data_IF_008187567245
#
_entry.id   IF_008187567245
#
_cell.length_a   1.000
_cell.length_b   1.000
_cell.length_c   1.000
_cell.angle_alpha   90.00
_cell.angle_beta   90.00
_cell.angle_gamma   90.00
#
_symmetry.space_group_name_H-M   'P 1'
#
loop_
_entity.id
_entity.type
_entity.pdbx_description
1 polymer ?
#
# COMPACT_ATOMS: atom_id res chain seq x y z
N UNK A 1 11.02 -29.18 -11.23
CA UNK A 1 10.18 -28.87 -10.35
C UNK A 1 11.21 -28.42 -9.55
N UNK A 2 11.54 -27.21 -8.84
CA UNK A 2 12.69 -27.03 -8.10
C UNK A 2 11.59 -27.62 -6.88
N UNK A 3 12.39 -28.38 -5.56
CA UNK A 3 11.97 -28.75 -4.56
C UNK A 3 10.78 -27.70 -3.85
N UNK A 4 10.01 -28.19 -3.28
CA UNK A 4 8.91 -27.93 -2.84
C UNK A 4 9.17 -26.96 -1.96
N UNK A 5 9.94 -27.42 -0.75
CA UNK A 5 10.28 -26.75 0.23
C UNK A 5 10.82 -25.56 0.14
N UNK A 6 12.23 -25.18 -0.46
CA UNK A 6 12.34 -24.02 -0.75
C UNK A 6 11.60 -23.01 -1.45
N UNK A 7 10.77 -23.77 -2.41
CA UNK A 7 9.72 -22.52 -3.08
C UNK A 7 9.20 -22.12 -1.83
N UNK A 8 8.68 -22.97 -0.71
CA UNK A 8 8.15 -22.31 0.24
C UNK A 8 8.42 -21.34 0.98
N UNK A 9 9.47 -21.00 1.39
CA UNK A 9 10.94 -19.77 2.12
C UNK A 9 10.23 -18.73 1.48
N UNK A 10 10.86 -19.15 0.27
CA UNK A 10 10.51 -17.83 -0.69
C UNK A 10 9.60 -17.28 -0.85
N UNK A 11 7.92 -17.91 -1.16
CA UNK A 11 6.48 -18.03 -0.99
C UNK A 11 6.19 -17.01 0.39
N UNK A 12 6.32 -17.55 1.20
CA UNK A 12 6.41 -16.75 2.27
C UNK A 12 6.76 -15.43 2.96
N UNK A 13 8.45 -15.80 2.14
CA UNK A 13 8.93 -14.32 2.23
C UNK A 13 8.25 -13.06 1.37
N UNK A 14 7.58 -13.53 0.01
CA UNK A 14 7.34 -12.59 -1.06
C UNK A 14 5.24 -12.17 -0.43
N UNK A 15 5.08 -12.84 0.45
CA UNK A 15 3.85 -13.29 0.91
C UNK A 15 3.63 -12.20 2.13
N UNK A 16 4.82 -12.00 2.58
CA UNK A 16 4.92 -11.24 3.88
C UNK A 16 5.11 -9.75 3.24
N UNK A 17 6.21 -9.84 2.38
CA UNK A 17 6.40 -7.92 1.36
C UNK A 17 5.58 -7.84 1.23
N UNK A 18 4.37 -8.52 0.07
CA UNK A 18 3.27 -8.23 -0.58
C UNK A 18 2.26 -7.44 0.58
N UNK A 19 2.15 -7.86 1.86
CA UNK A 19 1.17 -8.01 3.46
C UNK A 19 1.31 -6.81 3.68
N UNK A 20 2.88 -6.48 4.00
CA UNK A 20 3.19 -5.35 4.59
C UNK A 20 3.34 -3.97 3.51
N UNK A 21 3.32 -3.81 2.26
CA UNK A 21 3.72 -3.20 1.32
C UNK A 21 1.76 -2.29 1.53
N UNK A 22 0.83 -3.72 1.60
CA UNK A 22 -0.46 -3.36 1.34
C UNK A 22 -1.37 -2.83 2.82
N UNK A 23 -0.61 -3.47 3.91
CA UNK A 23 -0.72 -2.90 5.10
C UNK A 23 -0.51 -1.53 4.97
N UNK A 24 0.89 -0.85 4.70
CA UNK A 24 0.82 0.55 4.74
C UNK A 24 0.40 1.35 3.69
N UNK A 25 -0.21 0.57 2.76
CA UNK A 25 -0.75 1.45 1.46
C UNK A 25 -2.47 1.56 1.82
N UNK A 26 -3.12 0.56 2.61
CA UNK A 26 -4.43 0.91 2.83
C UNK A 26 -4.45 2.13 4.17
N UNK A 27 -3.48 2.12 5.37
CA UNK A 27 -3.32 3.50 6.02
C UNK A 27 -3.28 4.46 4.67
N UNK A 28 -2.35 4.79 4.22
CA UNK A 28 -2.20 5.89 2.73
C UNK A 28 -3.48 6.56 2.48
N UNK A 29 -4.02 5.11 1.94
CA UNK A 29 -5.00 5.58 1.43
C UNK A 29 -6.73 6.26 2.45
N UNK A 30 -6.48 5.04 3.47
CA UNK A 30 -7.68 6.01 4.63
C UNK A 30 -7.02 7.58 4.59
N UNK A 31 -5.87 7.88 4.84
CA UNK A 31 -5.16 9.10 5.40
C UNK A 31 -5.00 10.16 4.42
N UNK A 32 -4.94 10.11 2.80
CA UNK A 32 -5.50 10.38 1.56
C UNK A 32 -6.65 11.40 1.54
N UNK A 33 -7.68 10.29 1.60
CA UNK A 33 -8.94 10.43 1.35
C UNK A 33 -10.26 11.17 2.65
N UNK A 34 -9.48 11.04 4.25
CA UNK A 34 -9.58 12.00 4.96
C UNK A 34 -8.81 13.29 4.61
N UNK A 35 -8.69 13.75 3.74
CA UNK A 35 -7.58 14.94 3.49
C UNK A 35 -7.00 15.64 4.41
N UNK A 36 -6.21 14.49 5.20
CA UNK A 36 -4.95 14.84 5.92
C UNK A 36 -3.79 14.94 4.76
N UNK A 37 -3.60 16.30 5.01
CA UNK A 37 -2.26 16.82 3.55
C UNK A 37 -1.35 17.77 4.66
N UNK A 38 -0.20 17.27 4.54
CA UNK A 38 0.58 18.56 4.51
C UNK A 38 0.37 20.27 3.94
N UNK A 39 0.19 20.88 4.86
CA UNK A 39 0.09 22.40 4.32
C UNK A 39 1.68 22.64 3.92
N UNK A 40 2.02 22.72 2.41
CA UNK A 40 2.99 22.66 1.51
C UNK A 40 3.29 22.57 0.38
N UNK A 41 4.33 23.29 -0.17
CA UNK A 41 4.44 22.78 -1.77
C UNK A 41 5.05 21.60 -1.67
N UNK A 42 4.59 20.10 -2.77
CA UNK A 42 5.32 19.41 -3.20
C UNK A 42 6.70 19.38 -4.21
N UNK A 43 6.02 20.21 -5.00
CA UNK A 43 7.14 21.04 -5.87
C UNK A 43 7.30 22.27 -5.97
N UNK A 44 8.02 23.52 -5.68
CA UNK A 44 8.14 24.97 -5.92
C UNK A 44 8.12 25.37 -7.09
N UNK A 45 8.71 24.77 -7.98
CA UNK A 45 9.42 24.93 -9.53
C UNK A 45 8.17 24.77 -10.20
N UNK A 46 7.34 23.55 -9.76
CA UNK A 46 6.01 23.42 -10.65
C UNK A 46 4.76 24.11 -9.98
N UNK A 47 4.96 24.86 -9.08
CA UNK A 47 3.32 25.59 -8.17
C UNK A 47 2.42 24.20 -7.88
N UNK A 48 3.23 23.50 -7.40
CA UNK A 48 2.17 21.84 -7.16
C UNK A 48 2.34 21.75 -5.48
N UNK A 49 1.12 22.04 -4.87
CA UNK A 49 0.74 21.16 -3.35
C UNK A 49 0.47 20.24 -3.08
N UNK A 50 0.42 19.74 -2.14
CA UNK A 50 0.29 18.23 -1.55
C UNK A 50 -1.28 18.37 -1.91
N UNK A 51 -2.40 19.59 -1.62
CA UNK A 51 -3.61 19.36 -1.65
C UNK A 51 -4.35 19.44 -2.95
N UNK A 52 -3.16 19.38 -4.28
CA UNK A 52 -3.59 19.93 -5.52
C UNK A 52 -3.24 18.25 -6.36
N UNK A 53 -2.62 17.23 -5.30
CA UNK A 53 -2.65 15.71 -5.62
C UNK A 53 -4.11 15.00 -5.49
N UNK A 54 -4.76 14.05 -6.68
CA UNK A 54 -5.66 13.36 -5.93
C UNK A 54 -5.49 12.27 -5.11
N UNK A 55 -6.46 12.15 -4.31
CA UNK A 55 -6.49 10.95 -3.44
C UNK A 55 -6.35 9.70 -3.76
N UNK A 56 -7.18 9.22 -4.82
CA UNK A 56 -7.41 8.19 -5.91
C UNK A 56 -5.99 7.27 -6.46
N UNK A 57 -6.20 6.18 -7.08
CA UNK A 57 -5.48 5.60 -8.07
C UNK A 57 -4.33 6.73 -8.76
N UNK A 58 -5.06 7.87 -9.33
CA UNK A 58 -4.20 9.08 -9.75
C UNK A 58 -3.57 10.02 -9.45
N UNK A 59 -3.06 9.95 -8.24
CA UNK A 59 -2.56 10.51 -7.55
C UNK A 59 -0.99 10.03 -7.60
N UNK A 60 -0.37 8.89 -7.85
CA UNK A 60 0.99 8.80 -8.52
C UNK A 60 1.20 9.41 -9.59
N UNK A 61 0.24 9.22 -10.16
CA UNK A 61 0.78 9.86 -11.99
C UNK A 61 0.91 11.50 -11.94
N UNK A 62 0.49 12.13 -10.76
CA UNK A 62 0.58 13.60 -10.90
C UNK A 62 1.47 13.68 -10.07
N UNK A 63 2.61 12.75 -9.48
CA UNK A 63 3.83 13.38 -8.97
C UNK A 63 4.49 13.71 -9.94
N UNK A 64 5.64 14.53 -10.36
CA UNK A 64 6.60 15.15 -10.82
C UNK A 64 7.54 13.87 -11.14
N UNK A 65 8.07 13.87 -12.01
CA UNK A 65 9.12 12.37 -12.37
C UNK A 65 10.03 12.58 -11.46
N UNK A 66 10.82 13.56 -11.71
CA UNK A 66 12.09 14.03 -10.28
C UNK A 66 11.74 13.15 -9.20
N UNK A 67 10.50 13.97 -8.68
CA UNK A 67 10.28 13.13 -7.41
C UNK A 67 9.65 11.86 -7.13
N UNK A 68 9.05 10.97 -8.55
CA UNK A 68 9.22 9.78 -8.43
C UNK A 68 10.39 9.29 -8.91
N UNK A 69 11.62 9.61 -9.39
CA UNK A 69 12.85 9.22 -9.54
C UNK A 69 13.63 9.25 -8.13
N UNK A 70 13.04 10.07 -7.32
CA UNK A 70 13.77 10.43 -5.64
C UNK A 70 13.22 8.82 -5.09
N UNK A 71 11.54 8.39 -5.10
CA UNK A 71 10.93 7.92 -4.12
C UNK A 71 11.86 6.09 -4.72
N UNK A 72 11.55 5.80 -6.40
CA UNK A 72 12.54 4.85 -6.75
C UNK A 72 13.94 4.89 -6.35
N UNK A 73 14.47 5.39 -6.27
CA UNK A 73 15.95 5.51 -5.57
C UNK A 73 16.30 5.21 -4.22
N UNK A 74 15.53 6.16 -3.61
CA UNK A 74 15.34 5.84 -2.23
C UNK A 74 14.57 4.59 -1.86
N UNK A 75 13.91 3.98 -2.27
CA UNK A 75 13.12 2.37 -2.18
C UNK A 75 14.22 1.61 -2.15
N UNK A 76 14.71 1.34 -3.60
CA UNK A 76 15.85 0.59 -4.13
C UNK A 76 17.31 0.43 -3.41
N UNK A 77 17.55 1.90 -2.74
CA UNK A 77 18.72 1.67 -1.63
C UNK A 77 18.60 1.12 -0.08
N UNK A 78 16.64 1.24 0.01
CA UNK A 78 16.58 0.12 0.94
C UNK A 78 16.44 -0.72 0.92
N UNK A 79 15.90 -1.70 0.40
CA UNK A 79 15.42 -2.75 -0.31
C UNK A 79 16.87 -3.67 -0.86
N UNK A 80 18.12 -2.71 -1.05
CA UNK A 80 19.53 -3.54 -1.77
C UNK A 80 20.17 -3.49 -0.66
N UNK A 81 20.32 -2.35 0.68
CA UNK A 81 21.49 -2.13 1.22
C UNK A 81 20.76 -2.19 2.84
N UNK A 82 19.98 -1.76 3.19
CA UNK A 82 19.72 -1.33 4.64
C UNK A 82 18.92 -3.14 4.94
N UNK A 83 17.59 -2.76 4.56
CA UNK A 83 16.60 -3.91 4.57
C UNK A 83 16.16 -4.85 3.41
N UNK A 84 17.68 -5.63 3.09
CA UNK A 84 17.52 -6.68 1.92
C UNK A 84 16.57 -7.68 1.72
N UNK A 85 15.34 -7.28 0.68
CA UNK A 85 14.56 -8.36 0.02
C UNK A 85 15.14 -9.67 -0.15
N UNK A 86 16.38 -10.01 -0.05
CA UNK A 86 17.21 -11.08 -0.11
C UNK A 86 17.06 -11.94 1.18
N UNK A 87 17.05 -11.39 1.57
CA UNK A 87 16.76 -12.45 3.00
C UNK A 87 15.28 -12.63 3.70
N UNK A 88 15.51 -13.43 3.47
CA UNK A 88 13.60 -14.27 3.73
C UNK A 88 13.04 -14.99 4.50
N UNK A 89 14.05 -14.46 6.17
CA UNK A 89 13.73 -14.15 7.11
C UNK A 89 12.85 -13.31 7.50
N UNK A 90 12.87 -12.39 7.06
CA UNK A 90 12.49 -11.07 7.21
C UNK A 90 11.92 -10.03 8.50
N UNK A 91 13.26 -10.77 9.37
CA UNK A 91 13.84 -10.25 10.16
C UNK A 91 14.57 -9.24 10.21
N UNK A 92 14.81 -7.91 9.57
CA UNK A 92 15.43 -6.99 8.99
C UNK A 92 16.57 -6.17 10.46
N UNK A 93 16.62 -6.72 11.68
CA UNK A 93 17.11 -6.61 12.75
C UNK A 93 16.34 -5.22 14.02
N UNK A 94 15.15 -5.01 13.50
CA UNK A 94 13.97 -3.93 14.29
C UNK A 94 12.66 -5.30 15.15
N UNK A 95 13.32 -5.51 15.62
CA UNK A 95 12.41 -6.26 17.02
C UNK A 95 10.65 -5.56 17.05
N UNK A 96 9.19 -5.90 18.04
CA UNK A 96 8.25 -5.32 17.93
C UNK A 96 8.28 -4.34 18.74
N UNK A 97 8.40 -2.84 18.04
CA UNK A 97 8.49 -1.32 18.23
C UNK A 97 9.90 -1.29 19.30
N UNK A 98 11.25 -2.39 18.39
CA UNK A 98 12.19 -1.93 19.00
C UNK A 98 12.69 -2.94 20.00
N UNK A 99 11.86 -4.22 20.75
CA UNK A 99 12.00 -5.18 21.50
C UNK A 99 11.36 -6.33 20.84
N UNK A 100 12.40 -7.50 21.02
CA UNK A 100 12.12 -8.76 20.87
C UNK A 100 11.56 -9.20 21.82
N UNK A 101 10.48 -10.04 21.25
CA UNK A 101 9.30 -10.85 21.87
C UNK A 101 9.79 -12.43 22.55
N UNK A 102 10.30 -12.18 23.77
CA UNK A 102 11.06 -13.56 24.04
C UNK A 102 10.35 -14.88 24.46
N UNK A 103 8.62 -14.55 24.68
CA UNK A 103 7.68 -15.65 24.62
C UNK A 103 7.18 -16.36 23.48
N UNK A 104 7.76 -17.54 23.03
CA UNK A 104 7.54 -18.24 21.61
C UNK A 104 6.59 -17.96 21.23
N UNK A 105 5.23 -18.21 22.59
CA UNK A 105 3.18 -18.09 21.95
C UNK A 105 3.22 -17.27 21.32
N UNK A 106 3.29 -15.57 22.21
CA UNK A 106 3.28 -14.71 21.84
C UNK A 106 3.62 -13.95 20.56
N UNK A 107 4.79 -14.64 20.21
CA UNK A 107 6.29 -14.47 19.35
C UNK A 107 5.31 -15.05 17.76
N UNK A 108 4.74 -16.52 18.24
CA UNK A 108 4.12 -17.03 16.80
C UNK A 108 2.61 -16.10 16.71
N UNK A 109 1.75 -16.03 17.85
CA UNK A 109 0.48 -15.09 17.69
C UNK A 109 0.67 -13.89 16.77
N UNK A 110 1.52 -13.04 17.14
CA UNK A 110 1.58 -11.73 16.52
C UNK A 110 2.33 -11.50 15.16
N UNK A 111 3.30 -12.68 14.34
CA UNK A 111 3.56 -13.02 13.02
C UNK A 111 2.57 -13.50 12.95
N UNK A 112 1.20 -14.36 13.24
CA UNK A 112 0.04 -14.97 12.75
C UNK A 112 -1.06 -13.86 12.34
N UNK A 113 -0.87 -12.51 13.67
CA UNK A 113 -1.57 -11.30 12.98
C UNK A 113 -1.06 -10.57 12.23
N UNK A 114 0.63 -10.36 11.92
CA UNK A 114 1.10 -9.53 10.57
C UNK A 114 0.21 -10.23 9.69
N UNK A 115 0.31 -11.39 9.40
CA UNK A 115 0.13 -12.34 8.13
C UNK A 115 -1.09 -12.09 7.53
N UNK A 116 -2.14 -12.20 8.68
CA UNK A 116 -3.49 -12.39 8.28
C UNK A 116 -4.02 -10.94 8.05
N UNK A 117 -3.58 -9.59 8.76
CA UNK A 117 -3.45 -8.46 8.16
C UNK A 117 -3.36 -7.89 7.14
N UNK A 118 -2.19 -8.64 6.74
CA UNK A 118 -1.33 -8.53 5.49
C UNK A 118 -2.59 -9.32 4.21
N UNK A 119 -2.70 -10.35 4.46
CA UNK A 119 -3.74 -11.11 3.66
C UNK A 119 -4.88 -10.15 3.25
N UNK A 120 -5.94 -9.90 4.59
CA UNK A 120 -6.81 -8.75 4.24
C UNK A 120 -6.49 -7.51 3.74
N UNK A 121 -5.43 -6.95 4.11
CA UNK A 121 -5.13 -5.41 3.17
C UNK A 121 -4.55 -5.50 1.52
N UNK A 122 -3.86 -6.88 1.71
CA UNK A 122 -4.06 -7.09 0.12
C UNK A 122 -5.29 -6.83 -0.82
N UNK A 123 -6.03 -7.76 -0.06
CA UNK A 123 -7.67 -7.62 -0.60
C UNK A 123 -8.32 -6.58 -0.81
N UNK A 124 -8.13 -5.69 0.79
CA UNK A 124 -8.63 -4.75 0.16
C UNK A 124 -8.01 -3.00 -0.39
N UNK A 125 -7.12 -3.27 -0.63
CA UNK A 125 -5.98 -2.53 -1.61
C UNK A 125 -6.16 -2.88 -3.37
N UNK A 126 -6.46 -3.85 -3.12
CA UNK A 126 -7.23 -4.63 -4.71
C UNK A 126 -9.04 -4.06 -4.89
N UNK A 127 -9.88 -4.42 -3.81
CA UNK A 127 -11.09 -3.73 -4.04
C UNK A 127 -11.13 -2.23 -3.97
N UNK A 128 -10.44 -1.60 -3.82
CA UNK A 128 -9.75 0.10 -3.35
C UNK A 128 -9.94 0.43 -4.97
N UNK A 129 -8.62 -0.52 -5.18
CA UNK A 129 -8.03 0.17 -6.88
C UNK A 129 -9.25 -0.43 -7.82
N UNK A 130 -9.78 -1.39 -7.85
CA UNK A 130 -11.21 -1.56 -8.79
C UNK A 130 -11.90 -1.21 -8.71
N UNK A 131 -12.43 -0.64 -7.61
CA UNK A 131 -13.66 0.15 -7.71
C UNK A 131 -13.40 1.45 -7.57
N UNK A 132 -12.37 2.75 -7.65
CA UNK A 132 -11.98 3.43 -8.19
C UNK A 132 -12.28 4.03 -9.28
N UNK A 133 -11.31 2.35 -10.31
CA UNK A 133 -11.46 2.70 -11.56
C UNK A 133 -12.92 2.26 -12.55
N UNK A 134 -13.77 1.58 -11.68
CA UNK A 134 -14.98 1.42 -12.20
C UNK A 134 -16.00 2.02 -11.87
N UNK A 135 -15.86 2.85 -10.82
CA UNK A 135 -16.71 4.12 -10.79
C UNK A 135 -16.38 5.16 -10.89
N UNK A 136 -15.08 5.90 -11.71
CA UNK A 136 -14.44 6.79 -11.46
C UNK A 136 -14.85 7.85 -10.50
N UNK A 137 -14.75 7.39 -9.38
CA UNK A 137 -14.99 8.22 -8.37
C UNK A 137 -13.54 7.95 -6.96
N UNK A 138 -13.03 8.83 -6.84
CA UNK A 138 -12.78 8.23 -5.15
C UNK A 138 -13.04 7.83 -4.30
N UNK A 139 -12.34 7.07 -3.08
CA UNK A 139 -13.20 6.23 -2.23
C UNK A 139 -13.64 7.51 -0.88
N UNK A 140 -13.32 8.67 -0.80
CA UNK A 140 -14.11 9.56 -0.34
C UNK A 140 -15.34 10.39 -1.04
N UNK A 141 -14.98 10.40 -2.68
CA UNK A 141 -16.42 10.49 -3.30
C UNK A 141 -17.46 9.85 -3.07
N UNK A 142 -17.25 8.28 -3.56
CA UNK A 142 -18.14 7.35 -3.16
C UNK A 142 -19.13 7.15 -1.90
N UNK A 143 -18.36 7.57 -0.77
CA UNK A 143 -18.84 7.63 0.28
C UNK A 143 -19.87 8.85 0.53
N UNK A 144 -19.33 10.03 0.22
CA UNK A 144 -20.04 11.25 0.16
C UNK A 144 -21.40 11.27 -1.28
N UNK A 145 -21.24 10.54 -1.66
CA UNK A 145 -22.32 10.78 -2.75
C UNK A 145 -23.37 9.01 -1.93
N UNK A 146 -23.28 8.98 -1.46
CA UNK A 146 -23.54 7.59 -1.28
C UNK A 146 -23.27 6.43 -1.99
N UNK A 147 -22.48 6.26 -3.45
CA UNK A 147 -22.54 5.30 -4.24
C UNK A 147 -21.81 4.50 -3.95
N UNK A 148 -22.50 3.62 -2.99
CA UNK A 148 -22.26 2.18 -2.88
C UNK A 148 -22.15 0.74 -3.53
N UNK A 149 -23.07 1.13 -4.77
CA UNK A 149 -23.74 0.54 -6.08
C UNK A 149 -22.25 0.13 -7.35
N UNK A 150 -21.70 -0.57 -7.44
CA UNK A 150 -20.59 -0.50 -8.12
C UNK A 150 -21.31 -0.03 -10.16
N UNK A 151 -22.30 -0.54 -9.71
CA UNK A 151 -23.70 -0.58 -10.98
C UNK A 151 -24.35 0.47 -11.48
N UNK A 152 -24.78 1.55 -10.09
CA UNK A 152 -25.88 2.50 -10.96
C UNK A 152 -25.24 3.85 -10.33
N UNK A 153 -25.15 4.60 -11.48
CA UNK A 153 -25.31 5.83 -12.02
C UNK A 153 -24.98 5.27 -13.49
N UNK A 154 -26.85 5.62 -13.88
CA UNK A 154 -27.56 5.65 -14.87
C UNK A 154 -26.01 6.56 -16.66
N UNK A 155 -24.63 6.66 -16.41
CA UNK A 155 -23.87 6.50 -16.98
C UNK A 155 -22.46 6.13 -16.90
N UNK A 156 -22.57 4.88 -17.15
CA UNK A 156 -20.70 4.38 -17.24
C UNK A 156 -20.93 2.65 -17.77
N UNK A 157 -20.09 2.96 -19.15
CA UNK A 157 -19.64 2.02 -19.10
C UNK A 157 -20.90 0.67 -20.31
N UNK A 158 -22.18 0.64 -20.14
CA UNK A 158 -23.01 -0.07 -20.78
C UNK A 158 -23.94 0.56 -21.27
N UNK A 159 -24.73 1.49 -21.59
CA UNK A 159 -24.98 1.99 -22.61
C UNK A 159 -24.51 2.68 -23.84
N UNK A 160 -24.10 1.84 -24.72
CA UNK A 160 -23.94 1.74 -25.99
C UNK A 160 -24.71 0.95 -26.84
#
# INVERSE_FOLDING_TARGET
MDTEPEAFERRRAVERKHGRIAMAAVVGNIVHNNHIVFDGYISPSNNLKFSDIPTGVDGLFSVPTAGLAQIIAFLGFVELAWLPASQYDGDYGVGYFGNDILDPEEKARKLNAELNNGRAAMMGIMGNMVAEKLTGQTMYEQYSSNHFNPFSDADGFFTA
#
